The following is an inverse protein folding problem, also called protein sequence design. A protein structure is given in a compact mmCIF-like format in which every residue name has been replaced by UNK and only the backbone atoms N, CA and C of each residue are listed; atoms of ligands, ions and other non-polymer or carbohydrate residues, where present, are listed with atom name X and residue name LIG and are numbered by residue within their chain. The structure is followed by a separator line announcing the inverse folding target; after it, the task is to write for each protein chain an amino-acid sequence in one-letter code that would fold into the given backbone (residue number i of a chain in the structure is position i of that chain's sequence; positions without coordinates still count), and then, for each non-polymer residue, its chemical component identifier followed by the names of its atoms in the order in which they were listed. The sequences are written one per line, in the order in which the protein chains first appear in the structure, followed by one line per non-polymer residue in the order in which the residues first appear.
data_IF_340683880501
#
_entry.id   IF_340683880501
#
_cell.length_a   1.000
_cell.length_b   1.000
_cell.length_c   1.000
_cell.angle_alpha   90.00
_cell.angle_beta   90.00
_cell.angle_gamma   90.00
#
_symmetry.space_group_name_H-M   'P 1'
#
loop_
_entity.id
_entity.type
_entity.pdbx_description
1 polymer ?
#
# COMPACT_ATOMS: atom_id res chain seq x y z
N UNK A 1 2.28 -0.58 2.80
CA UNK A 1 2.16 -2.18 1.52
C UNK A 1 2.94 -2.71 2.00
N UNK A 2 2.74 -3.89 1.36
CA UNK A 2 3.61 -5.16 1.61
C UNK A 2 4.22 -5.97 0.86
N UNK A 3 5.42 -6.83 1.10
CA UNK A 3 6.23 -7.86 0.57
C UNK A 3 6.21 -9.18 1.37
N UNK A 4 6.07 -10.10 1.04
CA UNK A 4 6.54 -11.10 1.48
C UNK A 4 8.17 -11.62 2.15
N UNK A 5 8.62 -12.31 2.96
CA UNK A 5 9.91 -12.40 3.28
C UNK A 5 10.38 -13.34 2.75
N UNK A 6 11.34 -13.36 1.76
CA UNK A 6 12.18 -14.61 1.72
C UNK A 6 11.78 -15.97 1.76
N UNK A 7 11.79 -16.50 0.70
CA UNK A 7 11.43 -18.07 0.88
C UNK A 7 9.78 -18.39 1.25
N UNK A 8 9.01 -17.15 1.13
CA UNK A 8 7.41 -17.83 1.96
C UNK A 8 6.93 -18.00 0.33
N UNK A 9 7.16 -17.15 -0.49
CA UNK A 9 6.36 -17.33 -1.64
C UNK A 9 7.88 -17.39 -3.13
N UNK A 10 7.62 -18.06 -4.09
CA UNK A 10 8.58 -17.73 -4.98
C UNK A 10 8.99 -16.83 -5.76
N UNK A 11 10.53 -16.33 -6.13
CA UNK A 11 10.62 -15.15 -6.18
C UNK A 11 9.86 -14.08 -7.23
N UNK A 12 9.54 -14.78 -8.10
CA UNK A 12 8.57 -14.01 -9.17
C UNK A 12 7.36 -13.60 -8.47
N UNK A 13 6.88 -14.30 -7.52
CA UNK A 13 5.69 -13.60 -7.19
C UNK A 13 5.91 -12.80 -5.60
N UNK A 14 7.24 -12.53 -5.32
CA UNK A 14 7.59 -11.41 -4.74
C UNK A 14 7.42 -10.23 -4.97
N UNK A 15 5.82 -9.87 -5.00
CA UNK A 15 5.35 -8.19 -5.74
C UNK A 15 5.27 -7.70 -4.28
N UNK A 16 4.95 -6.55 -4.73
CA UNK A 16 4.18 -5.49 -3.46
C UNK A 16 2.77 -5.58 -3.65
N UNK A 17 1.97 -6.14 -2.49
CA UNK A 17 0.70 -6.09 -2.14
C UNK A 17 0.19 -4.84 -1.85
N UNK A 18 -0.69 -3.94 -2.69
CA UNK A 18 -1.71 -3.13 -1.23
C UNK A 18 -2.17 -3.79 -0.80
N UNK A 19 -2.87 -3.15 0.29
CA UNK A 19 -3.92 -4.00 1.35
C UNK A 19 -4.56 -2.50 1.87
N UNK A 20 -5.71 -2.86 2.68
CA UNK A 20 -6.80 -2.25 3.52
C UNK A 20 -5.84 -1.27 4.98
N UNK A 21 -5.72 -0.24 4.89
CA UNK A 21 -5.16 0.35 5.96
C UNK A 21 -6.22 -0.34 7.46
N UNK A 22 -5.79 -1.19 8.55
CA UNK A 22 -6.08 -2.24 9.15
C UNK A 22 -7.09 -0.52 10.13
N UNK A 23 -8.08 -0.80 10.33
CA UNK A 23 -9.27 0.19 10.94
C UNK A 23 -9.77 0.31 12.11
N UNK A 24 -9.03 -0.93 13.31
CA UNK A 24 -9.47 -1.50 14.97
C UNK A 24 -8.18 -1.55 15.36
N UNK A 25 -8.05 -1.28 16.66
CA UNK A 25 -7.01 -1.31 17.87
C UNK A 25 -6.90 -3.17 17.19
N UNK A 26 -5.73 -3.70 16.85
CA UNK A 26 -5.01 -4.58 17.72
C UNK A 26 -4.46 -5.48 16.18
N UNK A 27 -3.85 -6.31 16.02
CA UNK A 27 -2.85 -6.91 14.78
C UNK A 27 -4.03 -7.93 14.47
N UNK A 28 -4.51 -7.91 12.74
CA UNK A 28 -5.43 -8.60 12.32
C UNK A 28 -4.57 -10.12 12.04
N UNK A 29 -5.58 -11.21 12.18
CA UNK A 29 -5.05 -12.48 11.60
C UNK A 29 -5.03 -12.73 10.37
N UNK A 30 -5.39 -12.05 9.71
CA UNK A 30 -4.65 -11.91 8.20
C UNK A 30 -4.65 -10.70 7.89
N UNK A 31 -4.14 -9.91 6.53
CA UNK A 31 -4.44 -8.93 5.49
C UNK A 31 -4.95 -9.21 4.31
N UNK A 32 -5.74 -8.96 3.91
CA UNK A 32 -6.22 -9.62 2.56
C UNK A 32 -6.21 -8.03 1.55
N UNK A 33 -5.02 -8.36 0.84
CA UNK A 33 -4.45 -7.56 -0.55
C UNK A 33 -5.39 -6.96 -1.49
N UNK A 34 -5.28 -6.31 -2.24
CA UNK A 34 -6.62 -5.64 -3.26
C UNK A 34 -6.47 -6.94 -4.04
N UNK A 35 -5.61 -7.67 -4.28
CA UNK A 35 -5.87 -8.50 -5.69
C UNK A 35 -6.56 -10.20 -4.84
N UNK A 36 -7.16 -10.11 -3.75
CA UNK A 36 -7.54 -11.07 -3.07
C UNK A 36 -6.42 -12.23 -2.55
N UNK A 37 -4.71 -11.66 -2.30
CA UNK A 37 -3.95 -12.71 -1.75
C UNK A 37 -4.19 -12.67 0.06
N UNK A 38 -4.30 -13.78 0.95
CA UNK A 38 -4.21 -13.53 2.14
C UNK A 38 -2.73 -13.21 2.35
N UNK A 39 -2.39 -12.78 3.47
CA UNK A 39 -1.31 -12.31 4.16
C UNK A 39 -1.40 -12.69 5.74
N UNK A 40 -1.08 -13.65 5.83
CA UNK A 40 -0.88 -14.38 7.86
C UNK A 40 0.23 -13.39 8.11
N UNK A 41 -0.01 -12.84 9.66
CA UNK A 41 1.15 -12.07 10.83
C UNK A 41 1.98 -13.17 10.44
N UNK A 42 3.33 -12.25 10.24
CA UNK A 42 5.02 -12.59 10.12
C UNK A 42 5.95 -13.44 9.05
N UNK A 43 4.46 -13.21 7.82
CA UNK A 43 5.37 -13.65 6.10
C UNK A 43 5.41 -12.64 5.09
N UNK A 44 4.92 -11.69 6.03
CA UNK A 44 5.39 -10.18 5.09
C UNK A 44 5.84 -9.20 5.54
N UNK A 45 6.69 -8.68 5.12
CA UNK A 45 7.56 -7.27 5.58
C UNK A 45 6.33 -5.79 5.39
N UNK A 46 6.90 -5.01 6.35
CA UNK A 46 6.14 -3.73 5.79
C UNK A 46 6.49 -3.16 5.13
N UNK A 47 6.53 -1.90 3.71
CA UNK A 47 7.41 -0.91 2.88
C UNK A 47 6.53 0.20 3.38
N UNK A 48 7.00 1.25 3.30
CA UNK A 48 7.21 2.66 4.17
C UNK A 48 7.28 3.28 2.48
N UNK A 49 8.03 3.03 1.52
CA UNK A 49 7.86 3.22 0.05
C UNK A 49 7.61 2.40 -1.09
N UNK A 50 7.11 2.76 -1.90
CA UNK A 50 7.28 1.47 -3.31
C UNK A 50 8.51 0.91 -3.62
N UNK A 51 8.75 -0.42 -3.08
CA UNK A 51 10.15 -0.84 -3.65
C UNK A 51 9.82 -2.10 -4.25
N UNK A 52 10.60 -2.04 -5.19
CA UNK A 52 10.20 -3.63 -5.68
C UNK A 52 9.17 -3.64 -7.00
N UNK A 53 8.53 -4.86 -7.88
CA UNK A 53 7.75 -4.71 -8.58
C UNK A 53 6.42 -4.57 -7.58
N UNK A 54 5.49 -3.54 -8.25
CA UNK A 54 3.98 -3.57 -7.42
C UNK A 54 2.97 -5.16 -7.91
N UNK A 55 2.33 -5.60 -7.34
CA UNK A 55 1.34 -6.82 -7.94
C UNK A 55 0.43 -5.79 -8.82
N UNK A 56 0.15 -5.84 -10.20
CA UNK A 56 -0.38 -5.03 -11.09
C UNK A 56 -1.81 -5.35 -10.66
N UNK A 57 -2.23 -6.40 -10.63
CA UNK A 57 -3.91 -6.31 -10.01
C UNK A 57 -3.99 -5.45 -9.10
N UNK A 58 -3.16 -5.13 -7.90
CA UNK A 58 -3.37 -4.66 -6.27
C UNK A 58 -3.10 -2.90 -7.37
N UNK A 59 -2.39 -2.34 -8.07
CA UNK A 59 -2.14 -1.37 -8.79
C UNK A 59 -4.18 -1.11 -9.74
N UNK A 60 -4.66 -2.03 -10.43
CA UNK A 60 -5.76 -2.07 -10.90
C UNK A 60 -7.04 -1.95 -9.87
N UNK A 61 -6.88 -2.39 -8.86
CA UNK A 61 -8.20 -2.85 -8.17
C UNK A 61 -8.35 -1.93 -6.57
N UNK A 62 -6.47 -1.30 -6.31
CA UNK A 62 -6.55 -0.43 -5.05
C UNK A 62 -7.28 1.07 -5.31
N UNK A 63 -8.16 1.53 -4.31
CA UNK A 63 -8.60 3.05 -4.47
C UNK A 63 -6.99 4.24 -4.68
N UNK A 64 -7.37 4.82 -5.32
CA UNK A 64 -6.77 5.90 -5.98
C UNK A 64 -6.56 6.93 -4.73
N UNK A 65 -5.21 7.35 -4.75
CA UNK A 65 -4.85 8.22 -3.77
C UNK A 65 -5.82 9.08 -3.79
N UNK A 66 -6.82 9.83 -2.95
CA UNK A 66 -7.23 11.09 -2.62
C UNK A 66 -6.64 12.09 -2.79
N UNK A 67 -5.94 12.93 -3.82
CA UNK A 67 -5.42 13.90 -3.65
C UNK A 67 -5.73 15.26 -2.84
N UNK A 68 -5.51 15.25 -1.23
CA UNK A 68 -5.47 15.93 -0.34
C UNK A 68 -4.57 17.05 -0.60
N UNK A 69 -4.57 17.33 -1.77
CA UNK A 69 -3.30 18.69 -1.90
C UNK A 69 -3.83 19.16 -3.19
N UNK A 70 -4.52 20.12 -3.07
CA UNK A 70 -4.95 21.32 -4.07
C UNK A 70 -3.49 21.85 -3.84
N UNK A 71 -2.55 22.43 -5.28
CA UNK A 71 -1.30 23.43 -4.54
C UNK A 71 -1.88 24.95 -4.15
N UNK A 72 -1.32 24.76 -2.65
CA UNK A 72 -1.60 25.83 -2.35
C UNK A 72 -1.22 26.74 -3.37
N UNK A 73 -1.60 27.76 -4.21
CA UNK A 73 -1.53 28.72 -4.92
C UNK A 73 -0.83 29.65 -3.98
N UNK A 74 0.17 30.31 -3.76
CA UNK A 74 0.49 31.28 -2.81
C UNK A 74 -0.75 32.69 -3.27
N UNK A 75 -1.52 32.87 -2.23
CA UNK A 75 -2.28 33.96 -2.16
C UNK A 75 -1.56 35.08 -2.08
N UNK A 76 -1.94 36.05 -3.60
CA UNK A 76 -1.80 37.22 -3.42
C UNK A 76 -2.49 38.06 -2.98
N UNK A 77 -1.55 38.98 -1.95
CA UNK A 77 -1.65 40.00 -1.19
C UNK A 77 -0.66 40.80 -0.59
N UNK A 78 -0.15 42.28 -1.04
CA UNK A 78 -1.17 43.03 -1.11
C UNK A 78 -0.74 44.53 -2.30
N UNK A 79 -2.15 44.57 -3.02
CA UNK A 79 -1.91 46.39 -3.48
C UNK A 79 -2.73 47.12 -3.24
N UNK A 80 -1.52 48.10 -2.61
CA UNK A 80 -1.64 49.19 -1.81
C UNK A 80 -1.96 50.43 -2.69
#
# INVERSE_FOLDING_TARGET
MVRFLPGVVGEASRVVHLVPAPSGPGVPSELVAYCGTSIPPGVAEWLDAVEGMPCTACLLTAPLPTTSCAPQLPSEAPGR
#
